data_IF_722486543124
#
_entry.id   IF_722486543124
#
_cell.length_a   1.000
_cell.length_b   1.000
_cell.length_c   1.000
_cell.angle_alpha   90.00
_cell.angle_beta   90.00
_cell.angle_gamma   90.00
#
_symmetry.space_group_name_H-M   'P 1'
#
loop_
_entity.id
_entity.type
_entity.pdbx_description
1 polymer ?
#
# COMPACT_ATOMS: atom_id res chain seq x y z
N UNK A 1 4.03 -27.66 3.85
CA UNK A 1 3.24 -26.35 4.45
C UNK A 1 2.07 -26.90 3.46
N UNK A 2 0.85 -26.03 4.13
CA UNK A 2 -0.60 -26.56 4.30
C UNK A 2 -1.17 -25.34 3.58
N UNK A 3 -2.38 -25.38 2.86
CA UNK A 3 -3.25 -24.43 2.62
C UNK A 3 -3.58 -23.41 3.15
N UNK A 4 -4.14 -22.24 2.94
CA UNK A 4 -5.13 -21.77 3.79
C UNK A 4 -6.12 -22.06 3.30
N UNK A 5 -7.38 -21.68 4.90
CA UNK A 5 -9.07 -22.43 5.28
C UNK A 5 -9.66 -21.92 3.64
N UNK A 6 -10.13 -21.79 3.33
CA UNK A 6 -11.25 -21.35 2.43
C UNK A 6 -11.28 -20.29 1.98
N UNK A 7 -11.31 -19.07 1.56
CA UNK A 7 -11.24 -17.89 1.54
C UNK A 7 -13.11 -17.38 0.42
N UNK A 8 -13.07 -16.54 0.82
CA UNK A 8 -14.65 -15.82 0.00
C UNK A 8 -14.30 -14.68 -0.35
N UNK A 9 -14.92 -14.07 -1.73
CA UNK A 9 -14.86 -12.10 -1.51
C UNK A 9 -15.06 -11.58 -0.29
N UNK A 10 -13.41 -10.63 0.03
CA UNK A 10 -13.71 -9.47 0.94
C UNK A 10 -12.78 -10.61 2.01
N UNK A 11 -12.52 -11.72 1.93
CA UNK A 11 -11.63 -12.25 3.06
C UNK A 11 -10.22 -11.45 3.07
N UNK A 12 -9.44 -11.24 4.07
CA UNK A 12 -7.94 -11.22 4.52
C UNK A 12 -7.06 -12.15 4.89
N UNK A 13 -6.07 -12.37 4.19
CA UNK A 13 -4.85 -13.43 4.39
C UNK A 13 -4.18 -12.70 4.78
N UNK A 14 -3.77 -12.68 6.08
CA UNK A 14 -2.06 -12.28 6.55
C UNK A 14 -0.88 -13.28 6.99
N UNK A 15 0.20 -13.37 6.71
CA UNK A 15 1.33 -13.90 6.78
C UNK A 15 2.20 -13.06 7.57
N UNK A 16 3.43 -13.35 8.30
CA UNK A 16 4.07 -12.48 8.89
C UNK A 16 5.50 -12.71 7.90
N UNK A 17 6.13 -10.92 7.47
CA UNK A 17 6.94 -11.18 6.44
C UNK A 17 7.97 -12.89 6.26
N UNK A 18 8.17 -12.73 7.58
CA UNK A 18 9.73 -14.42 7.34
C UNK A 18 8.65 -15.96 7.58
N UNK A 19 7.20 -15.65 7.01
CA UNK A 19 6.62 -17.11 7.08
C UNK A 19 7.37 -17.64 5.71
N UNK A 20 7.50 -18.91 5.36
CA UNK A 20 7.66 -19.18 4.35
C UNK A 20 6.13 -19.62 3.77
N UNK A 21 6.21 -19.16 2.30
CA UNK A 21 4.49 -19.72 1.53
C UNK A 21 4.74 -19.74 0.09
N UNK A 22 4.07 -20.30 -0.54
CA UNK A 22 3.89 -20.80 -1.77
C UNK A 22 2.46 -20.41 -2.36
N UNK A 23 2.49 -20.57 -3.70
CA UNK A 23 1.08 -20.63 -4.16
C UNK A 23 0.85 -22.17 -4.77
N UNK A 24 0.13 -23.04 -4.42
CA UNK A 24 -0.23 -24.21 -5.18
C UNK A 24 0.22 -24.07 -6.61
N UNK A 25 0.70 -25.27 -7.16
CA UNK A 25 0.92 -25.41 -8.83
C UNK A 25 -0.23 -25.41 -9.48
N UNK A 26 -1.71 -26.33 -9.39
CA UNK A 26 -2.39 -26.49 -9.87
C UNK A 26 -3.32 -25.82 -9.40
N UNK A 27 -4.56 -25.60 -9.77
CA UNK A 27 -5.67 -24.45 -9.75
C UNK A 27 -6.91 -25.34 -10.40
N UNK A 28 -7.94 -26.37 -9.80
CA UNK A 28 -8.85 -27.25 -10.19
C UNK A 28 -10.26 -26.58 -9.79
N UNK A 29 -10.25 -25.88 -9.42
CA UNK A 29 -11.62 -24.97 -9.22
C UNK A 29 -12.09 -24.37 -10.71
N UNK A 30 -13.48 -24.01 -10.53
CA UNK A 30 -14.36 -24.02 -12.06
C UNK A 30 -14.37 -22.24 -12.51
N UNK A 31 -13.37 -20.99 -11.46
CA UNK A 31 -13.59 -20.00 -11.53
C UNK A 31 -12.54 -19.49 -11.71
N UNK A 32 -11.56 -18.36 -11.71
CA UNK A 32 -10.78 -17.76 -11.26
C UNK A 32 -10.34 -17.18 -10.18
N UNK A 33 -9.23 -17.24 -9.30
CA UNK A 33 -8.46 -16.95 -8.13
C UNK A 33 -8.12 -15.44 -8.01
N UNK A 34 -8.45 -14.68 -7.66
CA UNK A 34 -8.32 -13.42 -8.03
C UNK A 34 -8.25 -13.12 -6.66
N UNK A 35 -7.10 -11.58 -6.49
CA UNK A 35 -6.33 -11.31 -5.18
C UNK A 35 -6.17 -10.00 -5.73
N UNK A 36 -5.97 -8.95 -4.43
CA UNK A 36 -5.30 -7.67 -4.50
C UNK A 36 -4.07 -7.89 -3.57
N UNK A 37 -3.08 -7.34 -3.88
CA UNK A 37 -1.83 -7.60 -2.75
C UNK A 37 -1.62 -6.70 -1.60
N UNK A 38 -1.98 -5.96 -0.57
CA UNK A 38 -2.12 -5.26 0.07
C UNK A 38 -1.72 -5.54 1.91
N UNK A 39 -0.39 -5.30 1.42
CA UNK A 39 0.66 -5.40 2.65
C UNK A 39 0.41 -4.12 4.03
N UNK A 40 0.76 -5.05 5.42
CA UNK A 40 0.69 -4.17 6.75
C UNK A 40 2.35 -3.44 6.21
N UNK A 41 2.40 -2.68 6.04
CA UNK A 41 3.62 -1.37 5.53
C UNK A 41 3.37 -0.24 6.77
N UNK A 42 4.15 -0.21 8.36
CA UNK A 42 3.87 0.73 9.18
C UNK A 42 4.71 2.16 8.48
N UNK A 43 4.57 2.80 9.48
CA UNK A 43 5.54 4.09 8.92
C UNK A 43 6.95 4.25 9.75
N UNK A 44 7.77 4.28 8.76
CA UNK A 44 9.13 4.32 9.22
C UNK A 44 9.99 5.22 8.10
N UNK A 45 10.95 5.63 8.55
CA UNK A 45 12.16 6.88 7.69
C UNK A 45 12.02 5.69 6.54
N UNK A 46 12.33 4.49 6.09
CA UNK A 46 12.53 4.25 5.02
C UNK A 46 11.54 3.86 4.20
N UNK A 47 10.44 3.62 4.70
CA UNK A 47 9.02 3.67 3.82
C UNK A 47 8.32 4.93 3.72
N UNK A 48 8.66 5.64 4.44
CA UNK A 48 8.47 7.48 3.98
C UNK A 48 9.46 8.18 2.46
N UNK A 49 10.56 7.46 2.50
CA UNK A 49 11.69 7.70 1.45
C UNK A 49 10.84 6.90 0.04
N UNK A 50 10.08 5.02 0.34
CA UNK A 50 9.39 4.67 -0.50
C UNK A 50 8.32 5.22 -1.03
N UNK A 51 7.34 5.67 -0.21
CA UNK A 51 6.32 6.07 -0.16
C UNK A 51 6.05 7.61 -1.05
N UNK A 52 7.27 8.39 -0.87
CA UNK A 52 7.58 9.34 -1.67
C UNK A 52 7.68 9.26 -2.95
N UNK A 53 8.35 8.29 -3.45
CA UNK A 53 8.82 7.84 -5.06
C UNK A 53 7.63 7.40 -5.41
N UNK A 54 6.82 6.79 -4.79
CA UNK A 54 6.02 5.75 -5.21
C UNK A 54 4.50 6.90 -5.59
N UNK A 55 4.35 7.90 -4.62
CA UNK A 55 3.39 8.99 -5.12
C UNK A 55 3.67 10.00 -6.45
N UNK A 56 4.86 10.12 -6.42
CA UNK A 56 5.56 10.37 -7.45
C UNK A 56 5.33 9.42 -9.17
N UNK A 57 4.76 7.99 -8.88
CA UNK A 57 5.42 7.45 -9.69
C UNK A 57 3.61 7.02 -10.15
N UNK A 58 2.35 7.18 -9.14
CA UNK A 58 1.17 7.41 -9.00
C UNK A 58 0.71 8.52 -9.69
N UNK A 59 1.67 9.32 -9.15
CA UNK A 59 0.72 10.26 -10.38
C UNK A 59 1.19 10.83 -11.80
N UNK A 60 2.04 9.91 -12.44
CA UNK A 60 2.46 9.97 -13.60
C UNK A 60 1.60 8.88 -14.45
N UNK A 61 0.98 7.87 -13.38
CA UNK A 61 0.29 6.68 -13.72
C UNK A 61 1.80 5.34 -14.13
N UNK A 62 2.67 5.58 -13.62
CA UNK A 62 3.90 4.51 -13.85
C UNK A 62 4.15 3.53 -12.44
N UNK A 63 4.34 2.23 -13.16
CA UNK A 63 4.98 1.22 -12.19
C UNK A 63 5.47 1.99 -11.20
N UNK A 64 5.18 1.01 -9.45
CA UNK A 64 6.03 1.86 -8.41
C UNK A 64 7.67 1.48 -8.49
N UNK A 65 8.03 1.97 -7.84
CA UNK A 65 9.34 2.06 -8.11
C UNK A 65 10.39 0.22 -7.80
N UNK A 66 9.69 -0.65 -7.40
CA UNK A 66 9.99 -1.94 -7.40
C UNK A 66 10.12 -3.00 -8.03
N UNK A 67 8.61 -2.35 -9.17
CA UNK A 67 8.02 -3.28 -10.03
C UNK A 67 8.77 -2.85 -11.74
N UNK A 68 8.86 -3.89 -12.49
CA UNK A 68 9.49 -3.43 -13.67
C UNK A 68 9.12 -2.20 -14.05
N UNK A 69 9.74 -1.19 -14.95
CA UNK A 69 9.51 0.09 -15.13
C UNK A 69 8.85 0.24 -16.80
N UNK A 70 8.10 1.35 -16.97
CA UNK A 70 7.50 1.47 -18.29
C UNK A 70 6.71 2.60 -18.19
N UNK A 71 5.82 2.93 -19.19
CA UNK A 71 4.22 3.29 -19.28
C UNK A 71 3.73 3.12 -18.29
N UNK A 72 3.33 2.05 -18.00
CA UNK A 72 2.50 1.67 -17.19
C UNK A 72 0.97 2.05 -17.36
N UNK A 73 0.32 2.32 -16.50
CA UNK A 73 -1.31 3.16 -16.74
C UNK A 73 -1.20 4.54 -17.05
N UNK A 74 -0.20 4.62 -17.70
CA UNK A 74 0.06 6.31 -18.05
C UNK A 74 -1.32 6.85 -19.10
N UNK A 75 -1.45 5.91 -19.87
CA UNK A 75 -2.27 6.15 -21.21
C UNK A 75 -3.76 5.99 -20.77
N UNK A 76 -3.86 4.91 -19.53
CA UNK A 76 -5.30 4.69 -19.53
C UNK A 76 -6.56 5.05 -19.08
N UNK A 77 -7.57 5.11 -19.47
CA UNK A 77 -8.96 5.70 -19.31
C UNK A 77 -9.08 5.24 -18.18
N UNK A 78 -9.46 6.38 -16.99
CA UNK A 78 -10.50 5.31 -16.07
C UNK A 78 -9.42 5.66 -14.60
N UNK A 79 -8.28 5.89 -14.98
CA UNK A 79 -7.29 5.56 -13.95
C UNK A 79 -7.50 6.38 -12.57
N UNK A 80 -6.98 5.32 -11.60
CA UNK A 80 -7.53 5.92 -10.38
C UNK A 80 -6.86 7.30 -9.95
N UNK A 81 -7.34 8.15 -9.16
CA UNK A 81 -6.53 9.86 -8.58
C UNK A 81 -6.31 9.38 -7.09
N UNK A 82 -5.87 10.61 -6.77
CA UNK A 82 -5.93 11.46 -5.46
C UNK A 82 -7.57 11.80 -5.12
N UNK A 83 -7.91 12.19 -6.61
CA UNK A 83 -9.71 12.56 -6.09
C UNK A 83 -10.33 11.14 -5.59
N UNK A 84 -10.04 10.06 -6.02
CA UNK A 84 -10.96 8.43 -5.83
C UNK A 84 -10.66 8.61 -4.65
N UNK A 85 -9.94 8.96 -3.71
CA UNK A 85 -9.76 8.48 -1.97
C UNK A 85 -11.24 8.95 -1.66
N UNK A 86 -12.07 7.70 -1.07
CA UNK A 86 -13.06 7.11 -1.19
C UNK A 86 -13.54 8.58 0.43
N UNK A 87 -14.56 9.68 0.03
CA UNK A 87 -14.90 10.35 1.06
C UNK A 87 -15.14 10.28 2.51
N UNK A 88 -15.55 9.11 2.64
CA UNK A 88 -15.80 8.76 4.37
C UNK A 88 -14.34 9.06 5.11
N UNK A 89 -13.24 8.70 4.54
CA UNK A 89 -11.84 7.90 4.87
C UNK A 89 -10.81 9.27 4.11
N UNK A 90 -11.54 10.40 3.82
CA UNK A 90 -10.53 10.83 2.73
C UNK A 90 -8.88 11.57 3.83
N UNK A 91 -9.21 11.96 4.79
CA UNK A 91 -7.52 12.08 5.07
C UNK A 91 -6.80 10.80 5.56
N UNK A 92 -7.49 9.96 6.37
CA UNK A 92 -6.69 8.99 6.09
C UNK A 92 -6.26 7.93 5.13
N UNK A 93 -6.69 8.07 4.01
CA UNK A 93 -6.50 7.63 2.45
C UNK A 93 -5.54 8.35 1.78
N UNK A 94 -5.58 9.63 2.21
CA UNK A 94 -4.33 11.10 1.94
C UNK A 94 -3.21 10.93 2.46
N UNK A 95 -3.21 10.33 4.09
CA UNK A 95 -1.98 10.28 4.28
C UNK A 95 -0.82 9.26 4.53
N UNK A 96 -2.07 8.36 4.06
CA UNK A 96 -1.43 6.97 3.24
C UNK A 96 -0.63 6.79 1.62
N UNK A 97 -1.06 8.06 1.15
CA UNK A 97 -0.82 8.35 -0.14
C UNK A 97 -0.05 9.06 -0.38
N UNK A 98 0.77 9.52 0.57
CA UNK A 98 1.68 10.70 1.37
C UNK A 98 1.02 11.88 0.53
N UNK A 99 0.21 12.55 0.64
CA UNK A 99 -0.61 13.75 -0.04
C UNK A 99 -1.20 14.64 1.45
N UNK A 100 -1.30 13.85 2.80
CA UNK A 100 -1.56 14.66 3.60
C UNK A 100 -0.70 14.62 4.75
N UNK A 101 0.01 15.10 5.45
CA UNK A 101 0.55 15.29 7.10
C UNK A 101 0.09 14.30 7.43
N UNK A 102 1.25 13.18 8.18
CA UNK A 102 0.88 12.55 9.05
C UNK A 102 0.63 13.41 10.70
N UNK A 103 -0.30 12.72 11.28
CA UNK A 103 -0.17 13.74 12.70
C UNK A 103 -0.76 12.06 14.07
N UNK A 104 0.14 12.72 14.85
CA UNK A 104 -0.09 11.78 15.99
C UNK A 104 -1.04 11.74 16.55
N UNK A 105 -1.27 10.17 17.15
CA UNK A 105 -1.93 9.74 17.90
C UNK A 105 -1.97 10.99 19.69
N UNK A 106 -2.97 11.16 20.10
CA UNK A 106 -3.28 11.87 21.48
C UNK A 106 -2.12 10.71 22.36
N UNK A 107 -1.86 9.38 22.10
CA UNK A 107 -1.33 8.94 23.30
C UNK A 107 -0.38 8.23 22.89
N UNK A 108 0.35 8.97 21.76
CA UNK A 108 1.25 8.93 20.88
C UNK A 108 2.91 8.55 21.51
N UNK A 109 3.50 7.83 21.27
CA UNK A 109 5.05 7.69 22.01
C UNK A 109 6.08 8.70 21.46
N UNK A 110 7.00 9.02 22.50
CA UNK A 110 8.01 10.18 21.52
C UNK A 110 8.82 9.43 20.54
N UNK A 111 8.66 8.28 20.34
CA UNK A 111 9.35 7.70 18.65
C UNK A 111 8.82 7.67 17.77
N UNK A 112 7.27 7.45 18.05
CA UNK A 112 6.31 7.57 17.04
C UNK A 112 5.83 9.06 16.68
N UNK A 113 6.15 9.94 17.38
CA UNK A 113 6.17 11.48 17.18
C UNK A 113 7.67 11.63 16.64
N UNK A 114 8.62 11.54 16.70
CA UNK A 114 9.50 11.54 16.16
C UNK A 114 9.90 10.87 14.36
N UNK A 115 9.52 9.80 14.49
CA UNK A 115 8.94 9.20 13.02
C UNK A 115 8.34 9.93 12.31
N UNK A 116 7.22 10.34 12.83
CA UNK A 116 6.00 11.17 12.40
C UNK A 116 6.34 12.56 11.51
N UNK A 117 7.22 13.14 12.00
CA UNK A 117 7.94 14.14 12.24
C UNK A 117 8.91 13.95 11.38
N UNK A 118 9.59 13.47 10.92
CA UNK A 118 10.65 12.46 9.90
C UNK A 118 10.06 12.08 8.71
N UNK A 119 9.41 12.02 8.64
CA UNK A 119 8.07 11.19 6.96
C UNK A 119 7.38 12.78 6.74
N UNK A 120 6.71 13.15 7.69
CA UNK A 120 6.11 14.45 7.10
C UNK A 120 7.53 15.54 6.66
N UNK A 121 8.67 15.57 6.81
CA UNK A 121 10.10 16.11 6.22
C UNK A 121 10.56 15.39 4.73
N UNK A 122 10.53 13.91 5.33
CA UNK A 122 10.66 13.52 4.08
C UNK A 122 9.95 13.58 2.54
N UNK A 123 8.98 13.87 2.82
CA UNK A 123 7.63 13.53 2.31
C UNK A 123 7.59 15.53 1.74
N UNK A 124 7.96 16.27 2.14
CA UNK A 124 7.89 17.52 2.09
C UNK A 124 6.55 18.04 2.40
N UNK A 125 5.76 17.44 3.49
CA UNK A 125 4.47 17.66 3.65
C UNK A 125 4.99 18.50 5.12
#
# INVERSE_FOLDING_TARGET
MVSVPKVVPGSQVYWHCDVIHSVESKHGGASDSSVLYIPAAPLTSTNAEYLKRQRERFEAGRPAPDFPGGEGESRFVGRASKADVHAGDRSQGLRALGYERFVPAPNETPGGKQVIEEANRILGL
#
